data_IF_223904346053
#
_entry.id   IF_223904346053
#
_cell.length_a   1.000
_cell.length_b   1.000
_cell.length_c   1.000
_cell.angle_alpha   90.00
_cell.angle_beta   90.00
_cell.angle_gamma   90.00
#
_symmetry.space_group_name_H-M   'P 1'
#
loop_
_entity.id
_entity.type
_entity.pdbx_description
1 polymer ?
#
# COMPACT_ATOMS: atom_id res chain seq x y z
N UNK A 1 18.29 11.78 8.33
CA UNK A 1 19.84 11.30 7.64
C UNK A 1 19.61 11.75 6.69
N UNK A 2 18.28 10.61 5.86
CA UNK A 2 17.76 10.25 4.56
C UNK A 2 17.24 11.22 3.69
N UNK A 3 16.34 12.46 4.74
CA UNK A 3 16.10 13.60 3.45
C UNK A 3 17.39 14.08 3.07
N UNK A 4 18.68 14.44 3.75
CA UNK A 4 19.94 14.69 3.43
C UNK A 4 20.82 14.23 2.31
N UNK A 5 20.12 13.01 1.87
CA UNK A 5 20.91 12.00 1.33
C UNK A 5 19.87 11.48 0.24
N UNK A 6 18.46 11.90 0.36
CA UNK A 6 17.38 12.36 -0.92
C UNK A 6 18.00 13.44 -1.97
N UNK A 7 18.22 14.79 -1.09
CA UNK A 7 18.78 16.33 -1.74
C UNK A 7 20.09 15.58 -2.39
N UNK A 8 21.32 15.02 -2.07
CA UNK A 8 22.38 14.90 -2.53
C UNK A 8 21.94 14.14 -3.49
N UNK A 9 21.63 12.86 -3.39
CA UNK A 9 21.01 12.14 -4.80
C UNK A 9 20.23 12.57 -5.83
N UNK A 10 19.15 13.50 -5.60
CA UNK A 10 18.76 14.40 -6.30
C UNK A 10 19.84 15.31 -7.16
N UNK A 11 20.82 15.93 -6.04
CA UNK A 11 21.75 16.38 -7.14
C UNK A 11 22.76 15.92 -8.10
N UNK A 12 22.99 14.87 -7.91
CA UNK A 12 23.95 14.02 -8.31
C UNK A 12 23.25 13.05 -9.13
N UNK A 13 21.74 12.67 -9.75
CA UNK A 13 21.21 12.35 -10.52
C UNK A 13 21.23 10.54 -9.99
N UNK A 14 21.35 10.24 -9.10
CA UNK A 14 21.05 9.04 -8.42
C UNK A 14 20.20 8.45 -8.52
N UNK A 15 19.37 7.88 -9.83
CA UNK A 15 18.05 7.15 -9.88
C UNK A 15 17.47 6.10 -9.23
N UNK A 16 18.64 5.35 -8.87
CA UNK A 16 18.98 4.05 -8.13
C UNK A 16 18.52 4.36 -6.68
N UNK A 17 19.40 5.20 -6.23
CA UNK A 17 19.31 5.89 -4.58
C UNK A 17 18.15 6.41 -4.28
N UNK A 18 17.25 6.98 -5.17
CA UNK A 18 16.49 8.06 -4.91
C UNK A 18 15.07 7.06 -4.76
N UNK A 19 15.41 6.17 -5.79
CA UNK A 19 13.99 4.74 -5.45
C UNK A 19 14.27 3.33 -4.41
N UNK A 20 15.61 3.48 -4.02
CA UNK A 20 15.80 2.97 -2.63
C UNK A 20 15.18 3.50 -1.68
N UNK A 21 15.34 5.20 -1.48
CA UNK A 21 14.89 6.07 -0.39
C UNK A 21 13.22 6.13 -0.91
N UNK A 22 12.94 6.27 -1.97
CA UNK A 22 10.91 7.01 -2.01
C UNK A 22 10.75 4.85 -1.84
N UNK A 23 11.07 4.11 -1.92
CA UNK A 23 10.77 3.14 -2.13
C UNK A 23 10.53 1.93 -1.42
N UNK A 24 11.92 1.81 -0.84
CA UNK A 24 12.26 1.07 0.34
C UNK A 24 12.48 2.09 2.19
N UNK A 25 12.67 2.97 2.03
CA UNK A 25 12.46 4.14 3.00
C UNK A 25 11.37 5.32 3.43
N UNK A 26 10.50 4.75 2.64
CA UNK A 26 9.42 5.54 2.29
C UNK A 26 9.24 7.08 3.13
N UNK A 27 10.53 7.89 1.99
CA UNK A 27 11.01 9.19 2.28
C UNK A 27 10.26 9.74 1.67
N UNK A 28 9.63 11.59 2.22
CA UNK A 28 8.36 11.75 1.75
C UNK A 28 9.02 12.65 0.14
N UNK A 29 8.61 12.22 -0.77
CA UNK A 29 8.95 13.06 -2.31
C UNK A 29 9.12 14.14 -2.19
N UNK A 30 8.24 15.45 -1.36
CA UNK A 30 7.99 16.51 -1.07
C UNK A 30 8.51 16.94 -0.13
N UNK A 31 9.57 16.45 0.92
CA UNK A 31 10.11 17.23 1.66
C UNK A 31 11.35 18.51 1.44
N UNK A 32 10.85 19.32 2.30
CA UNK A 32 11.64 21.11 1.94
C UNK A 32 13.09 20.23 3.05
N UNK A 33 14.54 21.32 2.21
CA UNK A 33 15.46 21.83 3.12
C UNK A 33 15.36 22.78 3.61
N UNK A 34 16.12 23.41 4.51
CA UNK A 34 16.40 24.90 5.26
C UNK A 34 16.37 26.11 3.98
N UNK A 35 16.23 25.96 2.78
CA UNK A 35 16.37 26.97 1.90
C UNK A 35 14.31 26.71 1.25
N UNK A 36 13.63 26.10 2.09
CA UNK A 36 12.59 26.18 1.38
C UNK A 36 12.10 25.36 -0.23
N UNK A 37 13.32 24.30 -0.86
CA UNK A 37 13.56 23.74 -1.76
C UNK A 37 13.23 22.02 -1.80
N UNK A 38 12.64 21.89 -2.84
CA UNK A 38 12.19 20.30 -2.84
C UNK A 38 13.05 19.60 -4.01
N UNK A 39 13.46 18.29 -3.23
CA UNK A 39 13.71 17.37 -4.29
C UNK A 39 13.80 17.80 -5.83
N UNK A 40 12.62 17.82 -6.30
CA UNK A 40 12.50 17.86 -7.98
C UNK A 40 13.14 19.14 -8.38
N UNK A 41 13.03 20.14 -7.38
CA UNK A 41 13.39 21.57 -7.87
C UNK A 41 15.24 21.45 -8.01
N UNK A 42 16.07 20.41 -7.25
CA UNK A 42 17.01 20.33 -7.68
C UNK A 42 17.54 19.62 -8.79
N UNK A 43 16.48 18.38 -8.79
CA UNK A 43 16.96 17.23 -9.89
C UNK A 43 16.49 18.22 -11.18
N UNK A 44 15.88 18.88 -11.19
CA UNK A 44 15.39 19.92 -12.42
C UNK A 44 16.46 21.37 -12.57
N UNK A 45 16.96 21.83 -11.61
CA UNK A 45 18.38 22.61 -11.69
C UNK A 45 19.36 21.87 -12.08
N UNK A 46 19.66 20.63 -12.00
CA UNK A 46 20.95 19.91 -12.52
C UNK A 46 20.72 19.05 -13.34
N UNK A 47 19.68 18.81 -14.12
CA UNK A 47 19.51 18.86 -15.39
C UNK A 47 19.11 16.85 -15.60
N UNK A 48 18.61 16.80 -14.20
CA UNK A 48 18.48 14.89 -14.51
C UNK A 48 17.23 14.56 -15.07
N UNK A 49 16.79 14.29 -16.12
CA UNK A 49 15.49 14.71 -16.79
C UNK A 49 15.15 13.15 -16.16
N UNK A 50 15.68 12.09 -16.56
CA UNK A 50 15.35 10.78 -15.98
C UNK A 50 14.80 11.21 -14.66
N UNK A 51 15.75 11.38 -13.73
CA UNK A 51 15.22 11.47 -12.04
C UNK A 51 13.70 12.70 -12.07
N UNK A 52 13.74 13.62 -12.61
CA UNK A 52 12.65 14.51 -12.99
C UNK A 52 11.25 13.93 -13.56
N UNK A 53 11.34 12.57 -14.34
CA UNK A 53 10.21 12.00 -14.70
C UNK A 53 10.24 11.08 -13.78
N UNK A 54 10.68 10.37 -12.81
CA UNK A 54 11.13 9.78 -11.94
C UNK A 54 10.22 10.24 -10.87
N UNK A 55 10.64 11.42 -10.11
CA UNK A 55 10.20 12.13 -9.08
C UNK A 55 8.81 12.76 -9.06
N UNK A 56 8.07 13.52 -10.37
CA UNK A 56 6.85 13.59 -10.78
C UNK A 56 6.13 12.51 -10.65
N UNK A 57 6.50 11.52 -11.13
CA UNK A 57 5.82 9.63 -11.57
C UNK A 57 5.46 9.19 -9.31
N UNK A 58 6.55 9.87 -9.25
CA UNK A 58 6.25 9.53 -7.71
C UNK A 58 5.79 10.63 -7.00
N UNK A 59 4.91 11.24 -7.31
CA UNK A 59 4.10 12.37 -6.59
C UNK A 59 4.58 14.21 -6.09
N UNK A 60 5.64 13.86 -6.83
CA UNK A 60 6.39 15.07 -6.99
C UNK A 60 5.11 16.36 -7.22
N UNK A 61 5.14 17.46 -6.80
CA UNK A 61 4.32 18.89 -6.72
C UNK A 61 4.87 19.41 -7.77
N UNK A 62 4.49 19.70 -8.71
CA UNK A 62 4.50 20.75 -9.75
C UNK A 62 3.81 21.20 -10.67
N UNK A 63 3.29 22.26 -9.61
CA UNK A 63 1.53 23.29 -10.30
C UNK A 63 1.98 24.06 -10.94
N UNK A 64 1.60 24.58 -11.85
CA UNK A 64 1.72 26.13 -12.79
C UNK A 64 1.01 26.88 -12.00
N UNK A 65 1.65 28.07 -11.66
CA UNK A 65 1.22 29.39 -11.27
C UNK A 65 0.90 29.15 -9.66
N UNK A 66 2.10 28.08 -9.14
CA UNK A 66 3.08 28.00 -7.74
C UNK A 66 3.98 28.27 -7.35
N UNK A 67 4.78 28.72 -6.24
CA UNK A 67 5.65 29.25 -6.01
C UNK A 67 6.80 28.04 -6.23
N UNK A 68 6.54 26.44 -5.95
CA UNK A 68 7.05 25.02 -6.10
C UNK A 68 7.45 25.33 -7.66
N UNK A 69 5.44 25.18 -8.34
CA UNK A 69 6.02 25.02 -10.19
C UNK A 69 6.74 26.01 -10.62
N UNK A 70 6.65 26.94 -10.32
CA UNK A 70 7.74 28.12 -11.03
C UNK A 70 8.79 27.92 -11.24
N UNK A 71 9.21 28.10 -9.30
CA UNK A 71 10.90 27.55 -9.31
C UNK A 71 11.47 26.85 -9.71
N UNK A 72 11.10 25.39 -10.06
CA UNK A 72 10.86 23.75 -10.78
C UNK A 72 10.93 24.53 -12.39
N UNK A 73 10.17 25.43 -13.10
CA UNK A 73 10.11 25.37 -14.46
C UNK A 73 11.37 26.46 -14.87
N UNK A 74 11.57 27.49 -13.94
CA UNK A 74 12.84 28.51 -14.11
C UNK A 74 14.23 28.16 -13.75
N UNK A 75 13.97 26.87 -13.13
CA UNK A 75 15.27 26.09 -12.27
C UNK A 75 15.70 24.82 -13.54
N UNK A 76 14.90 24.88 -14.23
CA UNK A 76 14.98 23.74 -15.39
C UNK A 76 16.09 24.29 -16.36
N UNK A 77 17.39 22.94 -16.32
CA UNK A 77 18.63 23.07 -16.79
C UNK A 77 18.08 23.26 -18.45
N UNK A 78 17.19 22.07 -19.16
CA UNK A 78 17.23 21.84 -20.27
C UNK A 78 15.18 21.42 -20.80
N UNK A 79 15.46 22.03 -22.25
CA UNK A 79 13.86 22.16 -22.50
C UNK A 79 13.39 20.78 -22.74
N UNK A 80 13.57 19.68 -22.60
CA UNK A 80 13.29 18.19 -22.19
C UNK A 80 12.40 18.07 -21.18
N UNK A 81 13.51 19.02 -19.91
CA UNK A 81 12.66 19.09 -18.63
C UNK A 81 11.64 19.81 -18.69
N UNK A 82 11.92 21.13 -18.96
CA UNK A 82 10.77 21.98 -18.86
C UNK A 82 9.38 21.61 -20.01
N UNK A 83 9.82 20.78 -20.59
CA UNK A 83 8.55 20.08 -21.45
C UNK A 83 7.73 19.04 -20.25
N UNK A 84 8.57 18.26 -20.04
CA UNK A 84 7.77 17.40 -19.07
C UNK A 84 7.42 17.92 -17.69
N UNK A 85 7.67 19.59 -17.20
CA UNK A 85 7.11 19.70 -16.21
C UNK A 85 5.47 20.34 -17.04
N UNK A 86 6.05 20.91 -17.93
CA UNK A 86 4.54 21.54 -18.67
C UNK A 86 3.51 20.83 -19.03
N UNK A 87 3.90 19.17 -19.22
CA UNK A 87 2.92 18.26 -19.79
C UNK A 87 2.24 17.65 -18.45
N UNK A 88 3.17 17.64 -17.25
CA UNK A 88 2.78 16.95 -16.48
C UNK A 88 1.12 17.89 -16.00
N UNK A 89 -0.03 17.77 -16.60
CA UNK A 89 -0.93 17.96 -16.15
C UNK A 89 -1.69 16.63 -14.97
N UNK A 90 -1.67 17.23 -13.80
CA UNK A 90 -2.46 16.51 -12.81
C UNK A 90 -2.27 15.31 -13.03
N UNK A 91 -1.54 14.05 -12.42
CA UNK A 91 -1.69 12.86 -11.73
C UNK A 91 -2.53 13.62 -10.54
N UNK A 92 -3.38 13.16 -10.42
CA UNK A 92 -4.52 13.82 -9.41
C UNK A 92 -3.87 13.18 -8.31
N UNK A 93 -4.08 13.44 -7.17
CA UNK A 93 -3.84 12.98 -6.00
C UNK A 93 -4.49 11.62 -5.90
N UNK A 94 -5.96 11.11 -6.16
CA UNK A 94 -5.47 9.67 -6.37
C UNK A 94 -4.40 8.70 -6.94
N UNK A 95 -3.93 9.20 -7.80
CA UNK A 95 -2.46 8.42 -8.17
C UNK A 95 -1.38 8.87 -7.27
N UNK A 96 -1.16 9.49 -6.11
CA UNK A 96 -0.78 9.80 -5.46
C UNK A 96 -0.50 8.40 -3.97
N UNK A 97 -1.23 7.82 -3.88
CA UNK A 97 -1.19 6.23 -3.35
C UNK A 97 -0.53 5.34 -4.62
N UNK A 98 0.72 4.78 -4.39
CA UNK A 98 1.30 3.92 -5.05
C UNK A 98 0.24 2.61 -4.43
N UNK A 99 -1.05 2.49 -4.57
CA UNK A 99 -1.84 1.60 -4.12
C UNK A 99 -1.49 0.22 -4.30
N UNK A 100 0.11 -0.10 -3.35
CA UNK A 100 0.28 -1.66 -3.70
C UNK A 100 -0.68 -2.70 -4.06
N UNK A 101 -1.55 -2.41 -3.59
CA UNK A 101 -2.87 -3.25 -3.48
C UNK A 101 -3.64 -3.01 -5.22
N UNK A 102 -4.31 -2.09 -5.77
CA UNK A 102 -4.32 -1.76 -6.90
C UNK A 102 -3.26 -2.82 -7.90
N UNK A 103 -1.99 -2.31 -7.48
CA UNK A 103 -0.87 -2.95 -8.57
C UNK A 103 -0.59 -4.01 -8.01
N UNK A 104 -0.89 -4.44 -6.96
CA UNK A 104 -1.19 -6.13 -7.00
C UNK A 104 -2.29 -6.93 -7.81
N UNK A 105 -3.43 -6.42 -7.85
CA UNK A 105 -4.55 -7.16 -8.32
C UNK A 105 -4.20 -6.62 -9.96
N UNK A 106 -3.71 -5.95 -10.51
CA UNK A 106 -3.57 -5.46 -11.76
C UNK A 106 -2.07 -6.40 -12.65
N UNK A 107 -1.42 -6.46 -11.58
CA UNK A 107 -0.84 -7.40 -11.80
C UNK A 107 -1.07 -9.35 -11.70
N UNK A 108 -2.10 -9.35 -11.04
CA UNK A 108 -2.40 -10.32 -10.99
C UNK A 108 -3.40 -11.01 -12.12
N UNK A 109 -4.14 -9.86 -12.79
CA UNK A 109 -4.47 -10.02 -14.08
C UNK A 109 -3.90 -10.49 -14.92
N UNK A 110 -3.06 -9.41 -15.25
CA UNK A 110 -2.04 -9.55 -16.20
C UNK A 110 -1.37 -10.73 -16.78
N UNK A 111 -0.56 -11.26 -15.42
CA UNK A 111 0.48 -12.35 -15.62
C UNK A 111 -0.33 -13.48 -15.24
N UNK A 112 -1.79 -13.96 -14.86
CA UNK A 112 -2.53 -14.78 -14.73
C UNK A 112 -2.27 -15.93 -13.20
N UNK A 113 -1.01 -15.37 -12.81
CA UNK A 113 -0.48 -16.20 -11.54
C UNK A 113 -1.69 -17.26 -11.05
N UNK A 114 -1.53 -18.31 -10.63
CA UNK A 114 -2.62 -19.04 -9.77
C UNK A 114 -3.96 -19.05 -10.60
N UNK A 115 -4.35 -18.77 -11.77
CA UNK A 115 -5.22 -18.76 -12.51
C UNK A 115 -5.96 -20.05 -12.67
N UNK A 116 -7.46 -20.17 -12.43
CA UNK A 116 -7.95 -21.07 -12.30
C UNK A 116 -9.04 -21.65 -13.20
N UNK A 117 -9.47 -20.47 -13.97
CA UNK A 117 -10.13 -20.40 -15.05
C UNK A 117 -9.54 -19.57 -16.35
N UNK A 118 -10.45 -19.83 -17.94
CA UNK A 118 -9.16 -19.47 -18.85
C UNK A 118 -11.10 -18.87 -19.37
N UNK A 119 -11.04 -17.96 -19.89
CA UNK A 119 -12.10 -17.71 -20.63
C UNK A 119 -11.45 -17.79 -21.97
N UNK A 120 -11.85 -18.29 -23.13
CA UNK A 120 -11.82 -18.32 -24.31
C UNK A 120 -12.95 -17.34 -25.84
N UNK A 121 -13.10 -16.48 -25.72
CA UNK A 121 -13.93 -15.16 -26.11
C UNK A 121 -13.11 -15.34 -27.80
N UNK A 122 -14.27 -15.85 -28.73
CA UNK A 122 -13.86 -16.01 -30.09
C UNK A 122 -12.32 -16.17 -30.86
N UNK A 123 -11.86 -16.95 -29.98
CA UNK A 123 -10.41 -17.67 -30.18
C UNK A 123 -9.47 -17.17 -28.95
N UNK A 124 -9.69 -15.68 -28.30
CA UNK A 124 -8.66 -15.10 -27.60
C UNK A 124 -9.10 -15.54 -26.26
N UNK A 125 -7.77 -16.01 -25.78
CA UNK A 125 -7.35 -16.42 -24.50
C UNK A 125 -7.74 -15.49 -23.22
N UNK A 126 -8.49 -15.46 -22.26
CA UNK A 126 -8.63 -14.34 -20.95
C UNK A 126 -8.26 -15.43 -19.71
N UNK A 127 -7.43 -15.46 -18.42
CA UNK A 127 -6.98 -16.10 -17.77
C UNK A 127 -7.71 -15.09 -16.58
N UNK A 128 -8.23 -16.08 -15.62
CA UNK A 128 -8.67 -14.99 -14.40
C UNK A 128 -9.07 -15.91 -13.15
N UNK A 129 -9.60 -15.98 -12.04
CA UNK A 129 -9.58 -16.26 -11.06
C UNK A 129 -11.07 -16.56 -10.31
N UNK A 130 -11.49 -17.71 -10.05
CA UNK A 130 -12.90 -17.75 -9.65
C UNK A 130 -13.65 -16.87 -8.43
N UNK A 131 -12.18 -16.68 -7.37
CA UNK A 131 -12.46 -15.91 -6.26
C UNK A 131 -12.88 -14.63 -6.49
N UNK A 132 -11.63 -13.97 -7.07
CA UNK A 132 -12.38 -12.61 -7.61
C UNK A 132 -13.43 -12.53 -8.54
N UNK A 133 -13.99 -13.34 -9.87
CA UNK A 133 -14.99 -13.12 -10.29
C UNK A 133 -16.53 -13.07 -9.73
N UNK A 134 -16.11 -14.24 -8.68
CA UNK A 134 -17.34 -14.54 -7.63
C UNK A 134 -17.78 -13.10 -6.73
N UNK A 135 -16.58 -12.83 -6.06
CA UNK A 135 -16.65 -11.96 -5.30
C UNK A 135 -17.11 -10.76 -5.98
N UNK A 136 -17.07 -9.95 -6.94
CA UNK A 136 -17.17 -8.60 -7.56
C UNK A 136 -18.60 -9.04 -8.52
N UNK A 137 -19.24 -10.43 -8.58
CA UNK A 137 -20.49 -10.62 -9.40
C UNK A 137 -21.11 -11.69 -9.09
N UNK A 138 -22.13 -11.25 -9.04
CA UNK A 138 -23.35 -12.75 -8.74
C UNK A 138 -23.74 -13.60 -9.69
N UNK A 139 -23.46 -12.87 -10.99
CA UNK A 139 -23.56 -13.44 -12.36
C UNK A 139 -22.37 -14.42 -12.50
N UNK A 140 -21.31 -13.97 -12.05
CA UNK A 140 -20.08 -14.77 -12.09
C UNK A 140 -20.02 -15.60 -11.25
N UNK A 141 -20.29 -15.28 -10.28
CA UNK A 141 -20.91 -16.55 -9.04
C UNK A 141 -21.88 -17.63 -9.15
N UNK A 142 -22.79 -17.53 -9.37
CA UNK A 142 -23.80 -18.26 -10.33
C UNK A 142 -23.50 -19.41 -11.13
N UNK A 143 -23.26 -18.32 -12.18
CA UNK A 143 -22.33 -19.29 -13.10
C UNK A 143 -21.38 -20.38 -13.12
N UNK A 144 -20.15 -20.24 -12.29
CA UNK A 144 -18.91 -20.99 -12.13
C UNK A 144 -19.92 -21.62 -10.99
N UNK A 145 -20.38 -21.67 -10.17
CA UNK A 145 -21.02 -23.15 -9.50
C UNK A 145 -22.68 -24.07 -10.47
N UNK A 146 -22.88 -23.17 -11.59
CA UNK A 146 -23.91 -23.96 -12.30
C UNK A 146 -23.25 -24.08 -13.77
N UNK A 147 -23.60 -23.82 -14.82
CA UNK A 147 -23.13 -24.02 -16.28
C UNK A 147 -21.89 -24.58 -16.35
N UNK A 148 -20.70 -23.91 -15.47
CA UNK A 148 -19.38 -23.49 -15.79
C UNK A 148 -18.17 -24.47 -14.65
N UNK A 149 -19.61 -25.04 -13.51
CA UNK A 149 -18.87 -25.56 -12.52
C UNK A 149 -17.67 -27.00 -13.09
N UNK A 150 -16.53 -27.00 -12.02
CA UNK A 150 -15.81 -27.88 -12.71
C UNK A 150 -14.90 -27.89 -13.82
N UNK A 151 -15.57 -26.60 -14.60
CA UNK A 151 -14.32 -26.57 -16.04
C UNK A 151 -13.41 -25.39 -15.72
N UNK A 152 -11.83 -25.70 -16.24
CA UNK A 152 -10.96 -24.99 -16.28
C UNK A 152 -11.11 -23.86 -17.48
N UNK A 153 -11.72 -24.31 -18.60
CA UNK A 153 -11.79 -23.59 -19.84
C UNK A 153 -13.17 -23.25 -20.02
N UNK A 154 -13.42 -22.19 -20.30
CA UNK A 154 -15.02 -21.98 -20.31
C UNK A 154 -14.91 -21.27 -22.11
N UNK A 155 -15.58 -21.20 -23.20
CA UNK A 155 -15.23 -21.20 -24.59
C UNK A 155 -16.86 -19.94 -24.55
N UNK A 156 -16.78 -18.98 -25.08
CA UNK A 156 -17.82 -18.06 -25.40
C UNK A 156 -17.62 -17.81 -26.72
N UNK A 157 -18.55 -17.95 -27.73
CA UNK A 157 -18.91 -18.06 -29.00
C UNK A 157 -19.99 -16.97 -29.25
N UNK A 158 -20.60 -16.56 -28.56
CA UNK A 158 -21.68 -15.52 -29.12
C UNK A 158 -21.69 -14.51 -29.44
N UNK A 159 -22.26 -14.14 -30.69
CA UNK A 159 -21.59 -13.32 -31.94
C UNK A 159 -21.83 -11.70 -30.69
N UNK A 160 -22.46 -11.76 -29.96
CA UNK A 160 -22.68 -10.28 -28.91
C UNK A 160 -21.61 -9.99 -28.39
N UNK A 161 -20.57 -11.05 -28.02
CA UNK A 161 -19.60 -10.68 -26.79
C UNK A 161 -18.18 -9.85 -27.44
N UNK A 162 -18.06 -9.59 -27.60
CA UNK A 162 -16.85 -8.67 -27.95
C UNK A 162 -15.06 -8.76 -27.09
N UNK A 163 -14.26 -9.46 -27.72
CA UNK A 163 -13.14 -9.44 -27.09
C UNK A 163 -12.06 -8.56 -26.01
N UNK A 164 -12.47 -7.30 -26.78
CA UNK A 164 -12.10 -6.59 -26.40
C UNK A 164 -12.66 -5.15 -24.81
N UNK A 165 -14.06 -5.71 -24.70
CA UNK A 165 -15.12 -5.25 -24.37
C UNK A 165 -15.29 -6.36 -22.83
N UNK A 166 -14.67 -7.85 -23.15
CA UNK A 166 -14.79 -8.54 -22.19
C UNK A 166 -13.40 -8.37 -21.37
N UNK A 167 -12.33 -7.62 -22.04
CA UNK A 167 -11.21 -7.86 -21.50
C UNK A 167 -11.35 -6.35 -20.52
N UNK A 168 -11.86 -5.74 -21.00
CA UNK A 168 -12.10 -4.28 -20.43
C UNK A 168 -13.21 -4.90 -18.61
N UNK A 169 -14.27 -5.63 -19.07
CA UNK A 169 -14.93 -5.68 -18.06
C UNK A 169 -14.18 -6.98 -17.11
N UNK A 170 -13.09 -7.72 -17.66
CA UNK A 170 -12.39 -8.17 -16.84
C UNK A 170 -11.08 -7.08 -15.96
N UNK A 171 -10.73 -6.40 -16.51
CA UNK A 171 -9.79 -4.73 -15.98
C UNK A 171 -10.70 -4.55 -14.61
N UNK A 172 -12.15 -4.31 -15.14
CA UNK A 172 -13.34 -3.56 -14.12
C UNK A 172 -13.16 -4.76 -12.60
N UNK A 173 -12.97 -5.75 -13.15
CA UNK A 173 -13.69 -6.86 -12.19
C UNK A 173 -12.15 -6.84 -11.17
N UNK A 174 -11.02 -6.25 -11.21
CA UNK A 174 -9.87 -6.63 -10.89
C UNK A 174 -9.25 -5.63 -9.99
N UNK A 175 -10.20 -4.41 -10.44
CA UNK A 175 -9.05 -3.22 -10.34
C UNK A 175 -10.06 -1.86 -10.21
N UNK A 176 -11.36 -2.17 -9.91
CA UNK A 176 -12.19 -0.96 -10.33
C UNK A 176 -11.93 -0.01 -11.05
N UNK A 177 -11.03 -0.12 -12.25
CA UNK A 177 -10.65 0.70 -13.17
C UNK A 177 -11.37 0.39 -14.47
N UNK A 178 -11.30 0.62 -15.62
CA UNK A 178 -12.10 0.21 -17.31
C UNK A 178 -11.15 1.80 -18.14
N UNK A 179 -10.43 1.00 -18.92
CA UNK A 179 -10.17 1.62 -20.28
C UNK A 179 -11.03 0.58 -21.58
N UNK A 180 -11.50 1.33 -22.35
CA UNK A 180 -12.85 1.30 -23.31
C UNK A 180 -12.17 2.12 -24.31
N UNK A 181 -12.04 1.72 -25.80
CA UNK A 181 -12.40 2.34 -26.75
C UNK A 181 -13.92 2.75 -26.94
N UNK A 182 -14.59 4.58 -27.39
CA UNK A 182 -15.18 4.86 -27.40
C UNK A 182 -16.42 3.53 -28.52
N UNK A 183 -15.52 3.02 -29.71
CA UNK A 183 -16.34 2.33 -30.12
C UNK A 183 -16.85 0.64 -29.69
N UNK A 184 -16.19 0.17 -28.94
CA UNK A 184 -16.66 -0.56 -27.95
C UNK A 184 -17.93 -0.35 -26.11
N UNK A 185 -17.65 0.71 -26.09
CA UNK A 185 -18.83 1.25 -25.07
C UNK A 185 -20.43 0.58 -24.91
N UNK A 186 -20.52 0.27 -26.07
CA UNK A 186 -22.23 -0.16 -26.46
C UNK A 186 -22.16 -1.51 -26.22
N UNK A 187 -20.63 -2.01 -26.39
CA UNK A 187 -20.48 -3.82 -25.96
C UNK A 187 -20.32 -3.74 -24.99
N UNK A 188 -19.59 -2.93 -24.08
CA UNK A 188 -19.10 -3.21 -23.17
C UNK A 188 -20.58 -2.97 -21.76
N UNK A 189 -21.70 -1.75 -22.08
CA UNK A 189 -22.61 -2.13 -21.67
C UNK A 189 -23.81 -3.46 -21.28
N UNK A 190 -23.92 -3.48 -22.60
CA UNK A 190 -24.42 -4.68 -22.53
C UNK A 190 -23.78 -6.04 -21.97
N UNK A 191 -22.44 -6.18 -21.73
CA UNK A 191 -21.49 -7.28 -20.74
C UNK A 191 -21.83 -7.08 -19.24
N UNK A 192 -21.74 -5.59 -19.38
CA UNK A 192 -22.25 -5.17 -18.03
C UNK A 192 -23.48 -5.69 -17.34
N UNK A 193 -24.14 -5.19 -17.70
CA UNK A 193 -25.42 -5.31 -17.88
C UNK A 193 -26.12 -7.29 -18.08
N UNK A 194 -25.26 -8.04 -18.83
CA UNK A 194 -25.59 -9.17 -18.43
C UNK A 194 -24.87 -9.88 -17.38
N UNK A 195 -24.13 -9.14 -17.15
CA UNK A 195 -23.02 -10.02 -15.99
C UNK A 195 -23.60 -9.30 -14.16
N UNK A 196 -24.49 -8.36 -14.34
CA UNK A 196 -25.29 -7.49 -13.09
C UNK A 196 -24.02 -6.54 -12.46
N UNK A 197 -23.23 -6.26 -13.48
CA UNK A 197 -22.48 -5.18 -12.93
C UNK A 197 -23.34 -3.62 -12.78
N UNK A 198 -24.44 -3.26 -11.77
CA UNK A 198 -24.75 -2.07 -12.16
C UNK A 198 -23.99 -0.52 -11.76
N UNK A 199 -23.27 -1.13 -10.66
CA UNK A 199 -21.85 0.36 -10.66
C UNK A 199 -21.30 0.47 -11.32
N UNK A 200 -20.61 0.11 -12.53
CA UNK A 200 -19.85 -0.06 -13.80
C UNK A 200 -21.09 0.60 -14.80
N UNK A 201 -22.65 0.38 -15.17
CA UNK A 201 -23.15 0.53 -15.68
C UNK A 201 -23.71 2.58 -15.69
N UNK A 202 -23.78 2.86 -14.34
CA UNK A 202 -23.34 3.79 -13.51
C UNK A 202 -22.76 4.60 -14.17
N UNK A 203 -21.00 4.36 -13.42
CA UNK A 203 -20.17 4.91 -14.06
C UNK A 203 -20.17 5.53 -15.51
N UNK A 204 -20.48 4.31 -16.13
CA UNK A 204 -19.66 4.28 -17.68
C UNK A 204 -21.22 5.48 -18.53
N UNK A 205 -22.28 5.47 -17.85
CA UNK A 205 -23.22 6.63 -18.38
C UNK A 205 -22.68 7.76 -18.04
N UNK A 206 -22.25 8.08 -16.53
CA UNK A 206 -22.15 9.10 -15.91
C UNK A 206 -20.45 9.57 -16.69
N UNK A 207 -19.84 8.68 -17.12
CA UNK A 207 -18.41 9.26 -18.09
C UNK A 207 -19.26 9.59 -19.43
N UNK A 208 -19.58 8.94 -19.93
CA UNK A 208 -20.27 9.03 -21.41
C UNK A 208 -20.79 10.77 -21.71
N UNK A 209 -21.89 11.22 -20.23
CA UNK A 209 -22.44 12.09 -20.29
C UNK A 209 -21.78 13.61 -20.19
N UNK A 210 -20.75 13.24 -19.49
CA UNK A 210 -18.93 14.66 -19.03
C UNK A 210 -18.41 14.35 -20.41
N UNK A 211 -17.74 12.93 -21.28
CA UNK A 211 -17.45 13.20 -22.51
C UNK A 211 -17.83 14.21 -23.22
N UNK A 212 -19.23 13.94 -23.69
CA UNK A 212 -20.35 14.26 -24.25
C UNK A 212 -20.14 15.85 -24.73
N UNK A 213 -20.35 16.39 -22.96
CA UNK A 213 -20.79 17.81 -22.98
C UNK A 213 -19.58 18.72 -22.98
N UNK A 214 -17.83 17.77 -22.79
CA UNK A 214 -16.70 18.43 -23.17
C UNK A 214 -16.06 18.61 -24.56
N UNK A 215 -16.92 17.29 -25.70
CA UNK A 215 -16.66 17.67 -26.57
C UNK A 215 -17.27 18.18 -27.62
N UNK A 216 -18.92 18.91 -26.56
CA UNK A 216 -19.54 19.74 -26.90
C UNK A 216 -19.03 21.40 -26.92
N UNK A 217 -18.06 21.84 -25.95
CA UNK A 217 -17.58 23.00 -25.36
C UNK A 217 -16.42 22.99 -26.48
N UNK A 218 -15.22 22.04 -26.63
CA UNK A 218 -14.57 22.14 -27.42
C UNK A 218 -14.20 21.18 -28.97
N UNK A 219 -14.96 22.20 -29.85
CA UNK A 219 -14.78 21.40 -31.02
C UNK A 219 -13.61 21.46 -31.75
N UNK A 220 -13.46 19.96 -32.23
CA UNK A 220 -12.55 19.50 -33.18
C UNK A 220 -11.20 18.82 -31.83
N UNK A 221 -11.78 18.45 -30.67
CA UNK A 221 -11.57 17.33 -29.80
C UNK A 221 -12.36 15.73 -30.07
N UNK A 222 -11.13 15.38 -30.38
CA UNK A 222 -11.78 13.60 -30.11
C UNK A 222 -11.49 12.68 -28.77
N UNK A 223 -12.29 12.54 -28.24
CA UNK A 223 -12.50 11.44 -27.24
C UNK A 223 -12.11 9.93 -27.93
N UNK A 224 -10.68 9.10 -27.96
CA UNK A 224 -10.71 7.66 -28.80
C UNK A 224 -11.15 6.95 -27.44
N UNK A 225 -10.88 7.27 -26.11
CA UNK A 225 -10.60 6.46 -25.22
C UNK A 225 -11.13 6.59 -24.07
N UNK A 226 -12.36 5.60 -23.23
CA UNK A 226 -12.93 5.97 -22.11
C UNK A 226 -12.50 5.12 -20.60
N UNK A 227 -12.04 5.81 -19.85
CA UNK A 227 -11.51 5.89 -18.87
C UNK A 227 -12.11 5.58 -17.46
N UNK A 228 -12.80 4.75 -16.94
CA UNK A 228 -13.52 4.94 -15.66
C UNK A 228 -11.96 4.55 -14.36
N UNK A 229 -12.31 5.89 -13.25
CA UNK A 229 -11.59 5.35 -12.22
C UNK A 229 -12.18 5.29 -11.17
N UNK A 230 -12.30 4.04 -10.23
CA UNK A 230 -12.61 4.92 -8.70
C UNK A 230 -12.20 6.03 -8.21
N UNK A 231 -13.49 6.81 -7.34
CA UNK A 231 -12.82 7.56 -6.35
C UNK A 231 -11.92 7.43 -5.67
N UNK A 232 -11.35 8.44 -5.37
CA UNK A 232 -10.11 8.47 -4.34
C UNK A 232 -10.79 8.15 -3.04
N UNK A 233 -10.84 6.86 -2.24
CA UNK A 233 -11.40 6.56 -1.34
C UNK A 233 -12.88 5.61 -1.31
N UNK A 234 -12.73 5.22 -2.53
CA UNK A 234 -14.01 3.72 -2.83
C UNK A 234 -13.40 2.80 -2.24
N UNK A 235 -14.20 2.49 -0.97
CA UNK A 235 -14.24 1.06 -0.68
C UNK A 235 -14.87 -0.13 -1.26
N UNK A 236 -15.70 -0.05 -1.99
CA UNK A 236 -16.36 -1.26 -2.85
C UNK A 236 -15.06 -2.48 -3.20
N UNK A 237 -14.53 -2.34 -3.67
CA UNK A 237 -13.32 -3.02 -4.59
C UNK A 237 -12.77 -3.54 -3.59
N UNK A 238 -12.64 -2.66 -1.94
CA UNK A 238 -11.71 -3.88 -1.05
C UNK A 238 -12.92 -4.36 0.03
N UNK A 239 -14.09 -4.04 -0.12
CA UNK A 239 -15.19 -4.65 0.87
C UNK A 239 -15.66 -5.79 0.14
N UNK A 240 -15.62 -6.09 -1.66
CA UNK A 240 -16.32 -7.19 -2.36
C UNK A 240 -15.10 -7.90 -1.81
N UNK A 241 -13.60 -7.37 -1.61
CA UNK A 241 -12.13 -8.75 -1.91
C UNK A 241 -12.74 -8.76 0.03
N UNK A 242 -12.73 -8.25 0.80
CA UNK A 242 -12.82 -8.79 2.17
C UNK A 242 -14.16 -9.90 2.11
N UNK A 243 -14.84 -9.87 1.48
CA UNK A 243 -16.18 -11.13 1.38
C UNK A 243 -14.88 -12.68 1.33
N UNK A 244 -13.63 -12.54 0.74
CA UNK A 244 -13.02 -13.54 0.62
C UNK A 244 -12.14 -14.12 1.69
N UNK A 245 -11.89 -12.71 2.61
CA UNK A 245 -11.60 -13.31 4.16
C UNK A 245 -12.51 -13.95 4.99
N UNK A 246 -14.12 -13.91 4.78
CA UNK A 246 -14.82 -13.90 5.14
C UNK A 246 -14.48 -15.50 5.29
N UNK A 247 -14.73 -15.95 3.93
CA UNK A 247 -15.48 -17.11 3.36
C UNK A 247 -13.69 -18.07 4.06
N UNK A 248 -12.84 -17.64 3.90
CA UNK A 248 -11.37 -17.85 4.63
C UNK A 248 -11.67 -18.58 6.17
N UNK A 249 -12.35 -17.46 6.87
CA UNK A 249 -12.58 -17.84 8.08
C UNK A 249 -12.59 -19.40 8.63
N UNK A 250 -12.42 -19.64 9.38
CA UNK A 250 -13.06 -21.11 10.31
C UNK A 250 -14.46 -20.64 10.61
N UNK A 251 -15.41 -21.50 11.15
CA UNK A 251 -16.73 -21.34 11.64
C UNK A 251 -16.88 -20.74 13.06
N UNK A 252 -15.82 -20.99 13.73
CA UNK A 252 -15.61 -21.01 15.24
C UNK A 252 -14.99 -19.20 15.21
N UNK A 253 -14.27 -18.85 14.23
CA UNK A 253 -14.67 -17.21 14.52
C UNK A 253 -15.23 -16.39 13.92
N UNK A 254 -15.86 -16.95 13.30
CA UNK A 254 -16.89 -15.40 12.46
C UNK A 254 -18.19 -14.89 13.23
N UNK A 255 -18.26 -15.61 14.44
CA UNK A 255 -19.09 -15.03 15.63
C UNK A 255 -18.63 -13.55 16.02
N UNK A 256 -17.45 -13.21 16.73
CA UNK A 256 -16.53 -12.27 17.20
C UNK A 256 -16.14 -11.37 16.44
N UNK A 257 -16.17 -11.28 15.36
CA UNK A 257 -15.59 -9.83 14.02
C UNK A 257 -17.34 -9.56 14.04
N UNK A 258 -17.84 -9.25 14.18
CA UNK A 258 -19.50 -8.75 14.01
C UNK A 258 -20.03 -9.18 12.46
N UNK A 259 -21.55 -9.34 13.23
CA UNK A 259 -22.33 -10.08 11.86
C UNK A 259 -21.89 -9.43 10.45
N UNK A 260 -21.58 -10.21 9.89
CA UNK A 260 -21.33 -9.75 8.28
C UNK A 260 -21.93 -8.46 7.88
N UNK A 261 -21.62 -7.22 7.42
CA UNK A 261 -21.95 -6.01 7.08
C UNK A 261 -22.39 -6.70 5.72
N UNK A 262 -22.48 -7.88 5.05
CA UNK A 262 -23.92 -8.54 4.03
C UNK A 262 -24.11 -10.00 4.45
N UNK A 263 -24.70 -10.86 3.88
CA UNK A 263 -24.77 -11.78 4.08
C UNK A 263 -24.26 -12.75 2.94
N UNK A 264 -23.14 -13.50 3.06
CA UNK A 264 -21.99 -14.10 2.28
C UNK A 264 -23.82 -14.73 1.30
N UNK A 265 -23.55 -14.54 -0.20
CA UNK A 265 -25.01 -14.90 -0.77
C UNK A 265 -25.03 -16.19 -1.26
N UNK A 266 -26.27 -16.77 -1.08
CA UNK A 266 -26.55 -18.38 -1.02
C UNK A 266 -25.39 -18.79 -2.88
N UNK A 267 -24.96 -19.94 -1.67
CA UNK A 267 -23.83 -20.49 -3.24
C UNK A 267 -22.50 -19.84 -3.53
N UNK A 268 -22.43 -19.11 -2.93
CA UNK A 268 -21.15 -18.59 -3.15
C UNK A 268 -19.93 -19.23 -2.07
N UNK A 269 -19.23 -20.27 -3.44
CA UNK A 269 -18.77 -21.03 -3.72
C UNK A 269 -16.96 -20.15 -3.82
N UNK A 270 -16.38 -19.72 -2.43
CA UNK A 270 -15.12 -18.87 -2.07
C UNK A 270 -14.50 -19.78 -3.67
N UNK A 271 -14.00 -20.90 -3.80
CA UNK A 271 -12.88 -21.50 -4.41
C UNK A 271 -11.75 -21.88 -3.97
N UNK A 272 -11.29 -22.52 -2.70
CA UNK A 272 -9.88 -22.11 -2.03
C UNK A 272 -9.45 -23.36 -2.62
N UNK A 273 -8.02 -22.94 -2.73
CA UNK A 273 -6.90 -23.49 -3.37
C UNK A 273 -6.05 -24.15 -2.48
N UNK A 274 -5.50 -23.44 -1.31
CA UNK A 274 -4.86 -23.62 -0.41
C UNK A 274 -5.56 -23.88 0.88
N UNK A 275 -4.85 -24.72 2.18
CA UNK A 275 -5.77 -25.00 3.25
C UNK A 275 -4.40 -24.22 4.88
N UNK A 276 -4.46 -23.25 4.90
CA UNK A 276 -3.80 -22.90 6.17
C UNK A 276 -4.16 -23.43 7.61
N UNK A 277 -3.66 -24.58 8.18
CA UNK A 277 -3.91 -24.80 9.47
C UNK A 277 -2.96 -23.95 10.44
N UNK A 278 -3.22 -23.56 10.98
CA UNK A 278 -3.34 -22.71 12.87
C UNK A 278 -3.71 -22.99 13.96
N UNK A 279 -2.91 -23.58 14.59
CA UNK A 279 -2.93 -24.29 15.84
C UNK A 279 -4.51 -25.33 15.28
N UNK A 280 -5.51 -25.57 16.21
CA UNK A 280 -7.00 -26.67 15.67
C UNK A 280 -7.23 -25.61 14.73
N UNK A 281 -7.11 -24.90 14.11
CA UNK A 281 -8.32 -23.92 12.57
C UNK A 281 -7.90 -24.09 11.73
N UNK A 282 -8.80 -24.33 10.66
CA UNK A 282 -8.50 -24.28 9.44
C UNK A 282 -9.28 -23.24 8.58
N UNK A 283 -7.81 -22.66 7.69
CA UNK A 283 -8.42 -21.30 7.08
C UNK A 283 -8.14 -21.83 5.64
N UNK A 284 -9.43 -21.49 4.91
CA UNK A 284 -9.44 -22.02 3.50
C UNK A 284 -9.30 -20.54 2.62
N UNK A 285 -7.73 -20.78 1.82
CA UNK A 285 -7.35 -19.46 1.56
C UNK A 285 -7.01 -19.66 -0.34
N UNK A 286 -7.11 -18.52 -0.82
CA UNK A 286 -6.18 -18.79 -2.29
C UNK A 286 -4.98 -18.26 -2.61
N UNK A 287 -3.80 -19.37 -3.52
CA UNK A 287 -2.41 -18.70 -3.20
C UNK A 287 -3.08 -18.05 -4.09
N UNK A 288 -3.26 -17.54 -4.76
CA UNK A 288 -3.36 -16.13 -5.85
C UNK A 288 -3.08 -14.61 -5.13
N UNK A 289 -3.96 -15.05 -3.78
CA UNK A 289 -3.83 -13.39 -3.05
C UNK A 289 -2.07 -13.86 -2.35
N UNK A 290 -1.97 -14.48 -1.54
CA UNK A 290 -0.69 -14.60 -0.62
C UNK A 290 0.74 -14.85 -1.20
N UNK A 291 0.53 -15.90 -2.76
CA UNK A 291 1.68 -15.45 -3.19
C UNK A 291 1.86 -13.77 -3.43
N UNK A 292 0.54 -13.63 -4.48
CA UNK A 292 0.74 -11.78 -4.56
C UNK A 292 1.22 -10.91 -4.17
N UNK A 293 0.71 -11.03 -2.55
CA UNK A 293 1.07 -9.67 -1.68
C UNK A 293 2.16 -10.17 -0.69
N UNK A 294 2.74 -11.47 -0.75
CA UNK A 294 3.94 -11.91 -0.06
C UNK A 294 5.09 -12.62 0.12
N UNK A 295 6.72 -11.95 -0.61
CA UNK A 295 7.45 -13.19 -0.81
C UNK A 295 7.36 -14.50 -0.27
N UNK A 296 7.73 -14.43 1.07
CA UNK A 296 7.19 -15.29 2.02
C UNK A 296 6.11 -16.86 2.00
N UNK A 297 5.31 -16.45 1.20
CA UNK A 297 4.31 -17.08 0.84
C UNK A 297 4.37 -17.62 -0.71
N UNK A 298 4.93 -16.99 -1.13
CA UNK A 298 5.21 -16.78 -2.81
C UNK A 298 6.41 -18.03 -2.53
N UNK A 299 7.66 -18.24 -1.23
CA UNK A 299 8.95 -18.76 -1.64
C UNK A 299 8.19 -20.35 -1.02
N UNK A 300 7.29 -19.88 0.12
CA UNK A 300 6.81 -20.99 1.04
C UNK A 300 5.98 -22.03 -0.25
N UNK A 301 4.94 -21.54 -1.45
CA UNK A 301 4.53 -22.33 -1.90
C UNK A 301 4.44 -22.55 -3.61
N UNK A 302 5.89 -21.69 -4.00
CA UNK A 302 5.88 -22.39 -5.69
C UNK A 302 7.50 -22.47 -5.30
N UNK A 303 8.11 -22.33 -3.90
CA UNK A 303 9.62 -22.53 -4.27
C UNK A 303 9.62 -23.93 -3.60
N UNK A 304 9.54 -23.98 -2.28
CA UNK A 304 9.49 -24.83 -1.90
C UNK A 304 8.56 -25.54 -0.67
N UNK A 305 8.94 -26.72 -0.65
CA UNK A 305 7.43 -27.63 -0.10
C UNK A 305 6.36 -28.27 -0.73
N UNK A 306 6.38 -28.61 -2.18
CA UNK A 306 5.68 -29.98 -2.41
C UNK A 306 5.69 -31.11 -1.10
N UNK A 307 6.56 -30.68 -0.34
CA UNK A 307 6.76 -32.21 0.82
C UNK A 307 6.15 -32.75 2.34
N UNK A 308 4.98 -32.08 1.57
CA UNK A 308 3.83 -33.02 2.35
C UNK A 308 2.33 -33.28 2.13
N UNK A 309 2.69 -33.59 0.48
CA UNK A 309 1.11 -34.66 0.08
C UNK A 309 1.67 -35.73 0.71
N UNK A 310 0.70 -35.46 1.76
CA UNK A 310 -0.37 -37.15 2.11
C UNK A 310 -1.33 -36.83 1.15
N UNK A 311 -1.54 -37.88 0.15
CA UNK A 311 -2.55 -37.81 -0.48
C UNK A 311 -3.73 -37.72 -0.46
N UNK A 312 -4.19 -36.79 0.50
CA UNK A 312 -5.72 -36.98 0.75
C UNK A 312 -6.60 -37.05 -0.39
N UNK A 313 -6.97 -38.45 -0.05
CA UNK A 313 -8.12 -39.06 -0.87
C UNK A 313 -9.17 -38.10 -1.72
N UNK A 314 -9.68 -36.63 -1.04
CA UNK A 314 -10.69 -36.33 -1.58
C UNK A 314 -10.18 -35.01 -2.37
N UNK A 315 -11.17 -34.09 -2.67
CA UNK A 315 -10.84 -32.79 -3.81
C UNK A 315 -10.74 -31.18 -3.07
N UNK A 316 -9.97 -31.45 -1.41
CA UNK A 316 -10.00 -30.81 -0.73
C UNK A 316 -8.79 -30.22 -0.89
N UNK A 317 -8.12 -28.54 -0.98
CA UNK A 317 -7.40 -27.89 -0.73
C UNK A 317 -6.12 -28.58 0.26
N UNK A 318 -4.73 -28.57 -0.59
CA UNK A 318 -3.51 -28.68 0.01
C UNK A 318 -3.54 -27.95 1.45
N UNK A 319 -2.87 -29.03 2.47
CA UNK A 319 -2.79 -28.48 3.89
C UNK A 319 -1.62 -27.61 4.05
N UNK A 320 -0.94 -26.27 4.48
CA UNK A 320 0.17 -26.28 4.99
C UNK A 320 -0.43 -25.77 6.55
N UNK A 321 0.67 -26.30 7.23
CA UNK A 321 0.12 -25.87 8.83
C UNK A 321 1.59 -24.29 8.88
N UNK A 322 0.99 -23.41 9.97
CA UNK A 322 1.84 -22.71 10.21
C UNK A 322 1.92 -22.36 11.52
N UNK A 323 3.07 -22.57 12.56
CA UNK A 323 3.46 -22.64 13.79
C UNK A 323 3.40 -21.31 14.62
N UNK A 324 3.70 -21.33 15.72
CA UNK A 324 3.81 -20.28 16.24
C UNK A 324 3.23 -19.10 15.92
N UNK A 325 1.58 -19.17 15.88
CA UNK A 325 1.00 -18.08 15.25
C UNK A 325 -0.39 -18.50 16.19
N UNK A 326 -1.07 -17.34 16.56
CA UNK A 326 -3.14 -17.77 17.48
C UNK A 326 -3.60 -17.39 16.56
N UNK A 327 -4.75 -18.11 15.84
CA UNK A 327 -5.66 -18.14 14.91
C UNK A 327 -6.34 -16.45 15.06
N UNK A 328 -6.53 -15.88 15.79
CA UNK A 328 -6.82 -14.28 16.37
C UNK A 328 -5.97 -13.38 15.49
N UNK A 329 -4.47 -13.55 16.22
CA UNK A 329 -3.24 -12.93 14.95
C UNK A 329 -3.50 -13.40 13.32
N UNK A 330 -3.62 -14.66 13.02
CA UNK A 330 -3.28 -14.54 11.49
C UNK A 330 -5.00 -14.47 10.75
N UNK A 331 -6.22 -14.07 11.41
CA UNK A 331 -7.20 -13.29 11.33
C UNK A 331 -6.74 -11.71 10.80
N UNK A 332 -6.20 -11.24 11.36
CA UNK A 332 -5.36 -9.77 10.63
C UNK A 332 -4.33 -9.49 9.64
N UNK A 333 -3.67 -11.00 9.67
CA UNK A 333 -2.89 -11.17 8.18
C UNK A 333 -3.87 -11.58 7.38
N UNK A 334 -5.03 -11.93 7.62
CA UNK A 334 -5.87 -12.76 5.91
C UNK A 334 -6.99 -11.38 5.84
N UNK A 335 -7.20 -10.64 6.89
CA UNK A 335 -8.17 -9.62 6.18
C UNK A 335 -6.67 -8.50 5.41
N UNK A 336 -5.87 -8.28 5.75
CA UNK A 336 -4.75 -7.58 5.37
C UNK A 336 -4.41 -7.84 3.89
N UNK A 337 -4.08 -9.57 3.70
CA UNK A 337 -3.77 -10.16 2.70
C UNK A 337 -4.96 -9.92 1.48
N UNK A 338 -6.68 -10.16 1.71
CA UNK A 338 -7.31 -9.77 1.29
C UNK A 338 -7.67 -8.51 0.62
N UNK A 339 -7.79 -7.68 1.33
CA UNK A 339 -8.52 -6.39 1.50
C UNK A 339 -7.65 -5.04 1.27
N UNK A 340 -6.09 -5.23 2.12
CA UNK A 340 -5.13 -4.12 2.09
C UNK A 340 -5.70 -3.61 3.76
N UNK A 341 -6.61 -4.34 4.92
CA UNK A 341 -7.20 -3.24 5.64
C UNK A 341 -7.18 -4.33 6.18
N UNK A 342 -7.33 -4.44 8.03
CA UNK A 342 -7.12 -4.36 8.95
C UNK A 342 -7.75 -4.20 10.18
N UNK A 343 -8.93 -4.21 11.03
CA UNK A 343 -9.09 -3.63 12.23
C UNK A 343 -8.36 -3.89 13.24
N UNK A 344 -7.16 -3.35 13.80
CA UNK A 344 -6.10 -3.94 14.87
C UNK A 344 -6.43 -2.96 16.13
N UNK A 345 -7.25 -3.67 17.04
CA UNK A 345 -6.95 -2.86 18.24
C UNK A 345 -4.86 -3.07 19.01
N UNK A 346 -4.79 -1.72 19.10
CA UNK A 346 -3.66 -1.50 19.93
C UNK A 346 -2.79 -2.65 20.88
N UNK A 347 -3.70 -3.55 21.38
CA UNK A 347 -2.99 -4.32 22.90
C UNK A 347 -2.40 -5.47 21.38
N UNK A 348 -3.23 -5.53 20.36
CA UNK A 348 -2.58 -7.16 19.55
C UNK A 348 -1.26 -6.01 18.37
N UNK A 349 -1.18 -5.21 18.79
CA UNK A 349 -0.72 -4.81 17.38
C UNK A 349 0.94 -5.08 17.54
N UNK A 350 1.24 -5.44 18.86
CA UNK A 350 3.02 -5.87 18.48
C UNK A 350 2.83 -7.27 18.41
N UNK A 351 1.88 -8.03 18.55
CA UNK A 351 1.93 -9.64 17.77
C UNK A 351 1.55 -9.89 16.29
N UNK A 352 0.94 -9.01 15.86
CA UNK A 352 0.46 -8.83 14.36
C UNK A 352 1.94 -8.15 13.71
N UNK A 353 2.64 -7.12 14.46
CA UNK A 353 3.36 -6.33 14.20
C UNK A 353 4.85 -7.61 13.43
N UNK A 354 5.08 -8.59 14.42
CA UNK A 354 5.67 -9.53 14.61
C UNK A 354 5.82 -10.56 13.15
N UNK A 355 4.77 -10.86 13.48
CA UNK A 355 4.16 -12.14 12.11
C UNK A 355 3.94 -11.06 10.80
N UNK A 356 3.64 -10.02 10.70
CA UNK A 356 3.85 -9.47 9.36
C UNK A 356 5.08 -8.77 9.28
N UNK A 357 6.14 -8.84 10.26
CA UNK A 357 7.48 -9.06 9.61
C UNK A 357 7.61 -10.55 8.95
N UNK A 358 7.84 -11.17 9.92
CA UNK A 358 8.26 -12.85 9.56
C UNK A 358 7.26 -13.05 8.17
N UNK A 359 6.58 -12.79 8.06
CA UNK A 359 5.38 -12.69 6.91
C UNK A 359 5.56 -12.38 5.23
N UNK A 360 6.82 -10.76 5.42
CA UNK A 360 6.92 -9.61 4.78
C UNK A 360 6.03 -8.86 4.20
N UNK A 361 5.10 -8.67 4.97
CA UNK A 361 3.75 -7.89 4.74
C UNK A 361 3.99 -6.32 4.96
N UNK A 362 4.98 -5.68 4.37
CA UNK A 362 5.24 -4.39 4.63
C UNK A 362 4.31 -3.51 4.74
N UNK A 363 2.70 -3.57 4.02
CA UNK A 363 1.95 -2.68 4.68
C UNK A 363 0.78 -3.13 5.47
N UNK A 364 0.47 -4.23 6.15
CA UNK A 364 0.38 -4.49 7.83
C UNK A 364 1.30 -4.24 8.57
N UNK A 365 2.61 -4.37 8.39
CA UNK A 365 3.56 -3.64 9.68
C UNK A 365 3.16 -2.08 9.44
N UNK A 366 2.62 -1.07 8.31
CA UNK A 366 2.25 0.42 8.53
C UNK A 366 0.96 -0.16 9.24
N UNK A 367 0.32 -0.89 9.48
CA UNK A 367 -0.81 -0.48 9.56
C UNK A 367 -0.67 -0.94 11.59
N UNK A 368 0.01 -1.47 11.92
CA UNK A 368 0.65 -1.98 13.25
C UNK A 368 1.43 -0.63 13.62
N UNK A 369 1.88 -0.18 13.01
CA UNK A 369 2.69 1.09 13.30
C UNK A 369 1.44 2.35 13.74
N UNK A 370 0.67 2.50 12.83
CA UNK A 370 -0.43 3.32 12.92
C UNK A 370 -1.27 3.07 14.23
N UNK A 371 -1.59 1.53 14.41
CA UNK A 371 -2.54 1.22 16.09
C UNK A 371 -1.48 1.46 17.33
N UNK A 372 -0.07 1.25 17.16
CA UNK A 372 1.23 1.75 18.52
C UNK A 372 1.11 3.13 18.44
N UNK A 373 0.89 3.40 17.43
CA UNK A 373 0.84 5.26 17.56
C UNK A 373 -0.40 6.17 18.37
N UNK A 374 -1.47 4.93 18.45
CA UNK A 374 -2.38 5.82 19.65
C UNK A 374 -2.29 5.44 20.82
N UNK A 375 -1.27 4.34 21.03
CA UNK A 375 -0.58 4.13 22.15
C UNK A 375 0.47 5.40 22.89
N UNK A 376 0.68 6.13 22.29
CA UNK A 376 1.63 6.58 22.66
C UNK A 376 1.42 7.70 23.75
N UNK A 377 2.11 7.22 25.41
CA UNK A 377 2.27 7.82 26.38
C UNK A 377 3.34 8.26 27.03
N UNK A 378 3.19 9.00 27.67
CA UNK A 378 4.74 9.34 28.54
C UNK A 378 5.33 8.32 28.92
N UNK A 379 4.77 7.05 29.65
CA UNK A 379 5.29 5.58 30.27
C UNK A 379 5.57 4.83 28.87
N UNK A 380 4.43 4.60 27.99
CA UNK A 380 4.61 3.99 26.96
C UNK A 380 6.07 4.35 24.99
N UNK A 381 6.42 5.47 25.57
CA UNK A 381 6.52 6.38 24.61
C UNK A 381 8.55 5.35 23.87
N UNK A 382 9.40 5.05 24.88
CA UNK A 382 10.64 4.87 25.18
C UNK A 382 10.97 3.65 24.49
N UNK A 383 9.66 2.24 25.02
CA UNK A 383 9.10 1.38 24.68
C UNK A 383 8.51 1.15 22.85
N UNK A 384 7.85 1.78 22.40
CA UNK A 384 6.88 1.69 21.30
C UNK A 384 8.18 2.54 20.15
N UNK A 385 9.14 3.46 20.84
CA UNK A 385 10.13 3.78 19.89
C UNK A 385 11.43 2.61 19.77
N UNK A 386 11.47 1.47 20.98
CA UNK A 386 12.59 0.37 20.73
C UNK A 386 11.69 -0.71 19.83
N UNK A 387 10.73 -0.55 19.72
CA UNK A 387 9.30 -1.23 18.86
C UNK A 387 9.87 -1.27 17.54
N UNK A 388 9.59 0.33 17.45
CA UNK A 388 9.67 1.14 16.05
C UNK A 388 10.86 0.55 15.30
N UNK A 389 11.91 0.90 15.91
CA UNK A 389 13.50 0.91 15.57
C UNK A 389 14.14 -0.57 15.23
N UNK A 390 12.99 -1.69 15.73
CA UNK A 390 13.48 -3.20 15.64
C UNK A 390 13.01 -3.84 14.88
N UNK A 391 11.44 -2.73 14.05
CA UNK A 391 10.64 -3.39 13.17
C UNK A 391 11.42 -2.12 12.01
N UNK A 392 11.88 -1.27 11.62
CA UNK A 392 11.80 -0.01 10.87
C UNK A 392 10.86 0.41 10.40
N UNK A 393 9.95 1.09 11.70
CA UNK A 393 9.16 1.44 11.10
C UNK A 393 9.41 3.26 11.43
N UNK A 394 9.84 3.63 10.33
CA UNK A 394 9.90 4.72 10.18
C UNK A 394 9.59 6.38 10.76
N UNK A 395 8.25 5.92 9.88
CA UNK A 395 7.07 6.90 10.62
C UNK A 395 6.76 6.86 12.02
N UNK A 396 7.00 5.52 12.80
CA UNK A 396 6.16 5.64 14.05
C UNK A 396 8.02 6.15 14.93
N UNK A 397 9.01 5.64 14.76
CA UNK A 397 10.27 6.26 15.16
C UNK A 397 10.01 7.89 15.05
N UNK A 398 9.55 8.40 14.37
CA UNK A 398 9.22 9.85 14.14
C UNK A 398 7.85 10.34 14.79
N UNK A 399 7.12 9.48 15.10
CA UNK A 399 5.74 10.49 15.77
C UNK A 399 6.84 10.18 17.53
N UNK A 400 7.41 8.56 18.07
CA UNK A 400 8.31 9.18 19.21
C UNK A 400 8.78 9.98 19.32
N UNK A 401 9.83 10.03 18.46
CA UNK A 401 10.94 11.44 18.84
C UNK A 401 9.97 12.74 18.92
N UNK A 402 9.16 12.64 18.08
CA UNK A 402 7.92 14.22 17.84
C UNK A 402 7.45 14.30 19.27
N UNK A 403 7.20 12.95 20.17
CA UNK A 403 6.45 12.87 21.52
C UNK A 403 7.62 12.92 22.49
N UNK A 404 8.34 12.51 22.43
CA UNK A 404 9.62 12.78 23.16
C UNK A 404 10.04 14.01 23.12
N UNK A 405 10.02 14.71 22.56
CA UNK A 405 10.55 16.16 22.51
C UNK A 405 9.52 17.01 22.98
N UNK A 406 8.10 16.77 23.17
CA UNK A 406 7.32 17.34 23.79
C UNK A 406 7.18 16.97 25.30
N UNK A 407 7.97 15.87 25.98
CA UNK A 407 7.77 16.11 27.31
C UNK A 407 9.26 15.63 27.70
N UNK A 408 10.47 15.70 27.13
CA UNK A 408 11.91 15.41 27.49
C UNK A 408 12.14 15.79 28.62
N UNK A 409 11.54 16.73 29.43
CA UNK A 409 11.98 17.26 30.83
C UNK A 409 11.67 16.22 31.86
N UNK A 410 10.69 15.67 31.40
CA UNK A 410 10.26 14.49 32.80
C UNK A 410 10.96 12.65 32.37
N UNK A 411 11.30 12.82 30.92
CA UNK A 411 12.37 11.48 30.40
C UNK A 411 13.37 11.06 30.57
N UNK A 412 14.64 12.61 30.73
CA UNK A 412 15.72 12.68 31.24
C UNK A 412 15.35 11.83 32.83
N UNK A 413 14.47 12.13 33.64
CA UNK A 413 15.00 11.13 34.70
C UNK A 413 14.53 10.17 34.75
N UNK A 414 14.07 9.20 33.09
CA UNK A 414 12.98 7.84 33.97
C UNK A 414 14.88 7.00 33.24
N UNK A 415 14.93 6.14 33.79
CA UNK A 415 16.08 4.75 33.70
C UNK A 415 15.93 4.25 32.12
N UNK A 416 14.76 3.67 31.63
CA UNK A 416 14.54 3.43 30.35
C UNK A 416 14.66 4.35 29.56
N UNK A 417 14.50 5.60 29.69
CA UNK A 417 15.10 6.40 28.01
C UNK A 417 16.79 7.04 28.43
N UNK A 418 17.13 6.84 29.36
CA UNK A 418 18.68 7.05 29.93
C UNK A 418 19.14 5.93 29.32
N UNK A 419 18.55 4.46 29.44
CA UNK A 419 19.18 2.81 28.82
C UNK A 419 19.23 2.83 27.12
N UNK A 420 18.16 3.72 26.66
CA UNK A 420 17.93 3.76 24.92
C UNK A 420 18.50 4.98 24.91
N UNK A 421 19.76 5.84 25.46
CA UNK A 421 20.22 7.33 24.55
C UNK A 421 22.18 6.00 24.97
N UNK A 422 21.95 5.05 26.03
CA UNK A 422 23.69 4.77 26.10
C UNK A 422 23.59 3.52 25.16
N UNK A 423 22.63 2.95 24.91
CA UNK A 423 22.17 1.91 23.97
C UNK A 423 22.45 2.42 22.48
N UNK A 424 22.23 3.73 22.12
CA UNK A 424 22.24 4.43 21.24
C UNK A 424 23.49 5.00 20.62
N UNK A 425 24.35 5.72 22.05
CA UNK A 425 25.78 5.73 21.37
C UNK A 425 26.95 4.94 21.62
N UNK A 426 26.26 3.67 22.51
CA UNK A 426 27.59 2.75 22.56
C UNK A 426 27.35 1.73 20.68
N UNK A 427 26.05 1.93 19.97
CA UNK A 427 26.10 1.81 18.31
C UNK A 427 26.52 2.32 17.76
N UNK A 428 26.37 3.76 17.35
CA UNK A 428 27.31 4.79 17.09
C UNK A 428 28.91 4.25 17.10
N UNK A 429 29.79 4.56 18.71
CA UNK A 429 30.91 4.17 18.91
C UNK A 429 31.87 2.59 18.18
N UNK A 430 30.75 1.71 18.31
CA UNK A 430 30.96 1.00 17.71
C UNK A 430 31.34 0.53 15.90
N UNK A 431 30.89 1.96 15.25
CA UNK A 431 31.06 2.20 13.81
C UNK A 431 32.37 2.93 13.53
N UNK A 432 32.62 3.45 14.53
CA UNK A 432 34.10 4.14 14.31
C UNK A 432 33.18 5.67 13.66
N UNK A 433 32.14 5.57 13.58
CA UNK A 433 31.81 7.20 13.30
C UNK A 433 31.53 8.46 14.54
N UNK A 434 31.94 9.34 13.99
CA UNK A 434 31.88 10.30 14.78
C UNK A 434 31.05 11.51 15.05
N UNK A 435 29.46 10.16 14.59
CA UNK A 435 28.64 10.71 14.54
C UNK A 435 28.02 11.24 15.98
N UNK A 436 27.12 12.19 16.03
CA UNK A 436 25.64 12.14 16.56
C UNK A 436 25.31 11.15 16.80
N UNK A 437 24.40 11.46 18.03
CA UNK A 437 23.33 9.82 18.58
C UNK A 437 22.04 9.89 18.09
N UNK A 438 21.84 9.13 17.77
CA UNK A 438 20.60 9.52 16.23
C UNK A 438 19.41 9.85 16.91
N UNK A 439 18.87 8.96 17.98
CA UNK A 439 18.15 9.76 18.93
C UNK A 439 17.77 10.82 19.57
N UNK A 440 19.15 11.35 19.71
CA UNK A 440 19.10 12.51 20.46
C UNK A 440 19.49 13.84 19.21
N UNK A 441 19.69 13.64 18.46
CA UNK A 441 19.29 14.41 17.08
C UNK A 441 18.02 14.35 16.27
N UNK A 442 17.33 13.10 16.08
CA UNK A 442 15.86 13.48 16.32
C UNK A 442 15.36 14.27 16.93
N UNK A 443 15.18 13.89 18.44
CA UNK A 443 14.64 14.66 19.49
C UNK A 443 14.80 16.43 19.30
N UNK A 444 16.42 16.70 19.02
CA UNK A 444 16.90 17.94 18.92
C UNK A 444 16.30 18.21 17.90
N UNK A 445 15.97 18.04 16.74
CA UNK A 445 15.60 18.35 15.31
C UNK A 445 14.06 18.84 15.96
N UNK A 446 13.15 17.55 16.39
CA UNK A 446 11.58 18.09 16.59
C UNK A 446 11.48 19.32 17.90
N UNK A 447 12.38 19.80 18.79
CA UNK A 447 12.42 20.40 20.17
C UNK A 447 12.66 21.68 18.70
N UNK A 448 13.51 22.11 17.62
CA UNK A 448 13.96 22.99 16.82
C UNK A 448 12.65 23.45 16.11
N UNK A 449 12.39 22.26 15.31
CA UNK A 449 11.04 22.73 14.35
C UNK A 449 9.59 23.37 14.90
N UNK A 450 9.56 23.25 16.02
CA UNK A 450 8.16 23.41 16.57
C UNK A 450 8.20 25.08 17.29
N UNK A 451 9.39 25.89 17.02
CA UNK A 451 9.64 27.15 17.78
C UNK A 451 8.77 28.06 16.87
N UNK A 452 7.73 29.16 16.93
CA UNK A 452 6.83 30.36 16.17
C UNK A 452 7.27 31.11 16.96
N UNK A 453 6.92 31.42 18.05
CA UNK A 453 7.12 32.57 18.79
C UNK A 453 8.66 32.71 20.06
N UNK A 454 8.60 34.20 20.70
CA UNK A 454 9.67 34.41 21.90
C UNK A 454 9.32 33.56 22.78
N UNK A 455 8.31 32.78 23.19
CA UNK A 455 7.82 31.93 24.78
C UNK A 455 7.96 30.52 24.01
N UNK A 456 8.26 29.88 22.90
CA UNK A 456 8.40 28.76 21.99
C UNK A 456 9.38 28.80 21.79
N UNK A 457 10.59 29.74 22.39
CA UNK A 457 11.98 29.90 21.97
C UNK A 457 12.54 29.36 23.78
N UNK A 458 12.13 30.16 24.69
CA UNK A 458 12.01 29.94 26.02
C UNK A 458 12.20 28.12 26.50
N UNK A 459 11.17 28.13 26.01
CA UNK A 459 10.53 26.57 26.38
C UNK A 459 11.42 25.74 25.53
N UNK A 460 11.69 25.70 24.27
CA UNK A 460 12.60 24.58 23.67
C UNK A 460 14.07 25.00 24.20
N UNK A 461 14.63 25.81 24.42
CA UNK A 461 15.83 26.29 25.19
C UNK A 461 15.94 25.37 26.45
N UNK A 462 14.82 25.20 27.23
CA UNK A 462 14.92 24.73 28.30
C UNK A 462 14.87 23.22 28.18
N UNK A 463 14.12 23.02 27.33
CA UNK A 463 13.76 21.50 26.61
C UNK A 463 15.37 20.93 25.98
N UNK A 464 16.10 21.42 25.64
CA UNK A 464 17.78 20.93 24.88
C UNK A 464 18.30 21.40 26.40
N UNK A 465 18.42 22.29 27.30
CA UNK A 465 19.39 22.34 28.05
C UNK A 465 19.34 21.23 29.11
N UNK A 466 18.09 20.53 29.24
CA UNK A 466 17.81 19.12 29.93
C UNK A 466 18.31 18.17 29.07
N UNK A 467 18.00 18.32 27.93
CA UNK A 467 18.87 16.39 27.55
C UNK A 467 20.24 16.35 27.35
N UNK A 468 20.98 18.14 27.25
CA UNK A 468 22.37 18.65 27.22
C UNK A 468 23.12 17.82 28.94
N UNK A 469 22.07 18.76 29.81
CA UNK A 469 22.13 17.71 31.03
C UNK A 469 22.26 16.71 31.44
N UNK A 470 21.28 15.61 30.90
CA UNK A 470 21.45 14.27 30.65
C UNK A 470 22.93 13.85 30.34
N UNK A 471 23.36 13.93 29.28
CA UNK A 471 24.18 13.71 28.11
C UNK A 471 25.56 13.77 29.43
N UNK A 472 25.31 14.93 29.82
CA UNK A 472 27.15 15.21 30.86
C UNK A 472 26.55 14.51 31.94
N UNK A 473 25.31 14.01 32.12
CA UNK A 473 25.50 12.96 33.78
C UNK A 473 25.91 11.91 33.51
N UNK A 474 25.50 11.45 32.11
CA UNK A 474 26.03 9.61 31.43
C UNK A 474 27.30 9.53 30.53
N UNK A 475 28.45 10.69 31.13
CA UNK A 475 29.33 10.56 30.18
C UNK A 475 29.55 10.87 28.78
N UNK A 476 28.46 11.03 28.04
CA UNK A 476 28.48 11.01 26.50
C UNK A 476 28.86 12.44 25.64
N UNK A 477 29.46 13.32 26.79
CA UNK A 477 29.60 14.88 26.57
C UNK A 477 30.65 14.65 24.83
N UNK A 478 29.80 15.75 23.40
CA UNK A 478 30.64 15.84 22.43
C UNK A 478 31.30 17.24 22.67
#
# INVERSE_FOLDING_TARGET
MDTSDLFASCRKGDVGRVRYLLEQRDVEVNVRDKWDSTPLYYACLCGHEELVRYLLANGARCEANTFDGERCLYGALSDPIRRALRDYKQVTASCRRRDYYDDFLQRLLEQGLHSDVVFVVHGKPFRAHRCVLGARSTYFANMLDTKWKGKSVVVLRHPLINPVAFGALLQYLYTGRLDIGVEHVSDCERLAKQCQLWDLLEDLEAKCEKVSEFVASKPGTCVKVLTIEPPPADPRLREDMALLADCALPPELRGDLGELPFPCPDGFSSCPDICFRVADSNFLCHKAFFCGRSDYFRALLDDHFRESEEPVASGDPPVVTLHDISPDIFTHVLYYVYSDHTELPPELAYDVLSVADMYLLPGLKRLCGRSLAQLLEEDSVVGVWRIAKLFRLARLEDQCTEYMAKVIEKLVEREDFVEAVREEAAAVAARQETDSIPLVDDIRFHVASTVQTYSAIEEAQQRLRALEDLLVSIGLDC
#
